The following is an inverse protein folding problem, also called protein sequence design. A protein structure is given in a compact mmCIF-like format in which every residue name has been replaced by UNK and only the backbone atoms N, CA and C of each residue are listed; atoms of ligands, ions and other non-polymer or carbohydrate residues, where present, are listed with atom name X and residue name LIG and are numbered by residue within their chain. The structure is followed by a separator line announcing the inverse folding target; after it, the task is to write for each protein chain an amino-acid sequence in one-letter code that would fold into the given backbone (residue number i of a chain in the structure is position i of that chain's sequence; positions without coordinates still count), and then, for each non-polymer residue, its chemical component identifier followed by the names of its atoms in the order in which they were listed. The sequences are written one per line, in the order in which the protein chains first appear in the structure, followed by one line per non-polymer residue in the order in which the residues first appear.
data_IF_091547680637
#
_entry.id   IF_091547680637
#
_cell.length_a   1.000
_cell.length_b   1.000
_cell.length_c   1.000
_cell.angle_alpha   90.00
_cell.angle_beta   90.00
_cell.angle_gamma   90.00
#
_symmetry.space_group_name_H-M   'P 1'
#
loop_
_entity.id
_entity.type
_entity.pdbx_description
1 polymer ?
#
# COMPACT_ATOMS: atom_id res chain seq x y z
N UNK A 1 6.27 -22.62 -30.84
CA UNK A 1 6.62 -22.32 -29.56
C UNK A 1 5.57 -21.26 -28.94
N UNK A 2 4.74 -22.02 -28.25
CA UNK A 2 3.98 -20.50 -27.36
C UNK A 2 5.00 -19.49 -26.56
N UNK A 3 5.30 -18.62 -26.99
CA UNK A 3 6.11 -17.46 -25.81
C UNK A 3 4.88 -17.13 -24.65
N UNK A 4 4.43 -17.62 -23.42
CA UNK A 4 3.56 -17.26 -23.14
C UNK A 4 4.30 -15.66 -22.42
N UNK A 5 3.61 -14.60 -23.85
CA UNK A 5 3.31 -13.54 -22.96
C UNK A 5 2.55 -12.91 -22.05
N UNK A 6 3.21 -13.53 -20.70
CA UNK A 6 2.99 -12.46 -19.65
C UNK A 6 2.49 -11.43 -20.04
N UNK A 7 1.28 -10.65 -20.65
CA UNK A 7 0.90 -9.56 -20.62
C UNK A 7 0.20 -8.77 -19.37
N UNK A 8 1.42 -9.00 -18.73
CA UNK A 8 1.05 -7.53 -17.50
C UNK A 8 0.57 -6.26 -18.22
N UNK A 9 -0.71 -6.25 -18.01
CA UNK A 9 -1.22 -4.96 -18.73
C UNK A 9 -0.83 -4.00 -17.17
N UNK A 10 0.02 -3.05 -17.61
CA UNK A 10 1.01 -2.01 -16.97
C UNK A 10 0.35 -0.71 -16.44
N UNK A 11 -0.99 -0.74 -17.13
CA UNK A 11 -2.13 -0.10 -17.01
C UNK A 11 -2.77 -0.30 -15.98
N UNK A 12 -3.16 -1.42 -15.69
CA UNK A 12 -4.13 -1.91 -14.42
C UNK A 12 -2.98 -2.18 -13.57
N UNK A 13 -1.92 -2.77 -13.97
CA UNK A 13 -0.72 -2.50 -12.44
C UNK A 13 -0.82 -0.98 -11.62
N UNK A 14 -0.73 -0.10 -12.84
CA UNK A 14 -0.48 1.18 -12.48
C UNK A 14 -1.69 1.84 -11.51
N UNK A 15 -3.18 1.93 -12.37
CA UNK A 15 -4.74 2.07 -11.35
C UNK A 15 -4.36 0.91 -10.21
N UNK A 16 -3.88 -0.26 -9.83
CA UNK A 16 -4.24 -0.94 -8.84
C UNK A 16 -3.34 -0.38 -7.55
N UNK A 17 -1.72 0.29 -8.06
CA UNK A 17 -0.80 1.09 -7.04
C UNK A 17 -1.60 2.14 -6.60
N UNK A 18 -2.48 2.84 -7.59
CA UNK A 18 -2.45 4.29 -6.97
C UNK A 18 -4.06 4.34 -6.04
N UNK A 19 -4.99 3.14 -6.41
CA UNK A 19 -6.08 2.24 -5.49
C UNK A 19 -5.86 2.11 -4.07
N UNK A 20 -4.17 1.41 -4.20
CA UNK A 20 -3.50 0.95 -3.00
C UNK A 20 -3.13 1.92 -2.36
N UNK A 21 -2.13 3.19 -2.71
CA UNK A 21 -1.96 4.11 -2.03
C UNK A 21 -3.25 5.31 -1.46
N UNK A 22 -4.10 5.77 -2.27
CA UNK A 22 -5.05 5.72 -1.75
C UNK A 22 -5.83 5.48 -0.48
N UNK A 23 -5.97 3.93 -0.57
CA UNK A 23 -6.78 3.81 0.47
C UNK A 23 -6.09 3.37 1.90
N UNK A 24 -4.63 3.12 1.40
CA UNK A 24 -3.86 3.45 2.40
C UNK A 24 -3.58 4.88 3.44
N UNK A 25 -3.74 5.49 2.66
CA UNK A 25 -3.63 6.92 2.65
C UNK A 25 -5.35 7.21 3.58
N UNK A 26 -6.01 6.66 3.15
CA UNK A 26 -7.32 7.22 3.77
C UNK A 26 -7.26 6.32 5.43
N UNK A 27 -6.80 5.33 5.55
CA UNK A 27 -6.20 4.60 6.62
C UNK A 27 -5.58 4.88 7.61
N UNK A 28 -4.85 5.39 7.18
CA UNK A 28 -3.53 6.55 7.83
C UNK A 28 -4.21 7.72 8.95
N UNK A 29 -4.64 8.23 7.63
CA UNK A 29 -5.97 9.15 8.56
C UNK A 29 -7.05 9.06 9.14
N UNK A 30 -7.52 7.94 9.01
CA UNK A 30 -8.51 7.49 10.18
C UNK A 30 -7.96 7.07 11.51
N UNK A 31 -6.85 6.23 11.00
CA UNK A 31 -6.01 5.95 12.34
C UNK A 31 -5.53 7.42 13.22
N UNK A 32 -5.51 7.87 13.10
CA UNK A 32 -4.67 9.36 13.31
C UNK A 32 -6.08 9.85 14.46
N UNK A 33 -7.27 10.35 13.34
CA UNK A 33 -8.43 10.79 13.98
C UNK A 33 -8.80 9.51 15.19
N UNK A 34 -8.68 8.43 15.44
CA UNK A 34 -9.09 7.53 16.46
C UNK A 34 -8.27 7.67 17.51
N UNK A 35 -6.90 8.09 17.48
CA UNK A 35 -5.88 7.97 18.30
C UNK A 35 -5.81 9.37 19.08
N UNK A 36 -6.89 10.35 18.21
CA UNK A 36 -6.96 11.59 18.92
C UNK A 36 -8.51 11.17 19.72
N UNK A 37 -9.54 10.39 19.44
CA UNK A 37 -10.79 10.11 20.19
C UNK A 37 -10.39 9.31 21.20
N UNK A 38 -9.51 8.24 21.08
CA UNK A 38 -9.23 7.56 22.40
C UNK A 38 -8.53 8.43 23.35
N UNK A 39 -7.43 9.20 22.55
CA UNK A 39 -6.97 10.79 24.22
C UNK A 39 -7.97 11.38 24.69
N UNK A 40 -8.99 11.74 24.29
CA UNK A 40 -10.10 12.10 24.73
C UNK A 40 -10.77 11.60 26.04
N UNK A 41 -11.04 10.41 25.23
CA UNK A 41 -12.04 9.47 26.00
C UNK A 41 -10.84 9.31 27.45
N UNK A 42 -9.86 9.08 27.19
CA UNK A 42 -8.63 8.65 28.46
C UNK A 42 -8.95 9.88 28.85
N UNK A 43 -8.92 11.14 28.71
CA UNK A 43 -9.73 12.63 29.52
C UNK A 43 -10.12 12.24 30.60
N UNK A 44 -11.64 11.77 29.99
CA UNK A 44 -12.81 11.85 30.54
C UNK A 44 -13.27 10.72 31.50
N UNK A 45 -12.42 9.50 30.91
CA UNK A 45 -13.33 8.50 31.96
C UNK A 45 -11.42 7.04 32.26
N UNK A 46 -11.72 7.32 33.50
CA UNK A 46 -10.67 6.79 34.48
C UNK A 46 -11.23 5.39 35.30
N UNK A 47 -10.49 5.15 36.13
CA UNK A 47 -10.23 4.01 36.49
C UNK A 47 -9.78 2.13 35.58
N UNK A 48 -9.97 1.31 36.59
CA UNK A 48 -9.29 0.07 36.16
C UNK A 48 -9.33 -0.41 34.85
N UNK A 49 -10.67 -0.68 34.69
CA UNK A 49 -11.76 -0.90 33.06
C UNK A 49 -10.81 0.44 31.91
N UNK A 50 -10.77 1.60 32.08
CA UNK A 50 -10.15 3.00 31.41
C UNK A 50 -8.99 1.85 31.11
N UNK A 51 -7.76 1.48 31.66
CA UNK A 51 -6.72 1.09 31.89
C UNK A 51 -6.40 0.12 31.09
N UNK A 52 -7.31 -0.89 31.04
CA UNK A 52 -6.91 -1.87 30.11
C UNK A 52 -7.45 -1.54 28.74
N UNK A 53 -8.68 -0.94 28.76
CA UNK A 53 -8.74 -0.72 27.39
C UNK A 53 -7.68 0.12 26.75
N UNK A 54 -7.63 1.08 27.12
CA UNK A 54 -6.51 1.93 26.12
C UNK A 54 -5.05 1.42 26.06
N UNK A 55 -4.88 0.00 27.08
CA UNK A 55 -4.19 -0.30 26.24
C UNK A 55 -4.12 -1.17 25.20
N UNK A 56 -5.41 -1.81 25.30
CA UNK A 56 -5.57 -2.51 24.20
C UNK A 56 -5.82 -2.04 23.07
N UNK A 57 -6.50 -0.79 22.69
CA UNK A 57 -6.66 0.34 22.14
C UNK A 57 -5.09 1.03 21.04
N UNK A 58 -4.24 1.04 22.15
CA UNK A 58 -2.52 1.33 21.71
C UNK A 58 -2.28 0.57 21.01
N UNK A 59 -2.19 -1.02 21.81
CA UNK A 59 -1.70 -2.31 20.60
C UNK A 59 -2.56 -2.35 19.77
N UNK A 60 -3.83 -2.47 19.00
CA UNK A 60 -4.62 -2.10 17.78
C UNK A 60 -3.93 -0.95 17.18
N UNK A 61 -3.70 -0.12 17.72
CA UNK A 61 -3.39 1.24 16.89
C UNK A 61 -2.30 0.93 16.65
N UNK A 62 -1.06 0.27 17.14
CA UNK A 62 0.18 0.05 16.80
C UNK A 62 0.18 -1.09 15.44
N UNK A 63 -0.33 -1.89 15.57
CA UNK A 63 -0.83 -3.70 14.86
C UNK A 63 -1.42 -2.79 13.40
N UNK A 64 -2.54 -1.64 13.65
CA UNK A 64 -2.89 -1.19 12.32
C UNK A 64 -1.90 -0.56 11.56
N UNK A 65 -0.82 0.49 12.19
CA UNK A 65 0.05 1.21 11.47
C UNK A 65 1.17 0.37 11.28
N UNK A 66 1.58 -0.63 11.48
CA UNK A 66 2.23 -2.08 10.89
C UNK A 66 1.74 -2.53 9.58
N UNK A 67 0.13 -2.75 9.71
CA UNK A 67 -0.04 -3.07 8.34
C UNK A 67 -0.13 -1.81 7.47
N UNK A 68 -0.32 -0.70 8.00
CA UNK A 68 -0.67 0.57 6.90
C UNK A 68 1.23 0.67 6.45
N UNK A 69 2.06 0.77 7.06
CA UNK A 69 3.50 0.55 6.75
C UNK A 69 3.21 -0.60 5.44
N UNK A 70 3.19 -2.21 6.25
CA UNK A 70 3.44 -3.09 4.91
C UNK A 70 2.37 -2.89 3.38
N UNK A 71 1.50 -2.63 3.65
CA UNK A 71 0.81 -2.05 2.62
C UNK A 71 1.30 -1.03 1.55
N UNK A 72 2.39 0.07 1.92
CA UNK A 72 2.74 1.53 1.58
C UNK A 72 3.96 0.26 0.67
N UNK A 73 4.95 -0.15 1.73
CA UNK A 73 6.06 -1.53 1.22
C UNK A 73 5.20 -1.64 -0.06
N UNK A 74 4.32 -2.42 -0.42
CA UNK A 74 3.86 -3.18 -1.44
C UNK A 74 3.74 -2.45 -2.50
N UNK A 75 2.97 -1.29 -2.58
CA UNK A 75 2.57 -0.24 -3.39
C UNK A 75 3.90 -0.06 -3.75
N UNK A 76 5.18 0.50 -3.33
CA UNK A 76 6.72 0.16 -4.02
C UNK A 76 7.15 -0.81 -4.45
N UNK A 77 6.93 -2.48 -3.92
CA UNK A 77 7.32 -3.47 -4.80
C UNK A 77 6.71 -3.54 -6.21
N UNK A 78 5.11 -2.75 -6.11
CA UNK A 78 4.53 -2.99 -7.33
C UNK A 78 4.85 -1.93 -8.66
N UNK A 79 5.07 -0.77 -7.98
CA UNK A 79 5.52 0.05 -8.58
C UNK A 79 7.43 0.18 -9.54
N UNK A 80 8.24 -0.72 -8.61
CA UNK A 80 8.99 -1.06 -9.07
C UNK A 80 8.64 -2.23 -10.37
N UNK A 81 8.08 -3.17 -10.02
CA UNK A 81 8.01 -4.02 -10.91
C UNK A 81 7.68 -3.88 -11.92
N UNK A 82 6.21 -2.81 -12.08
CA UNK A 82 5.63 -2.10 -13.31
C UNK A 82 7.09 -1.58 -14.39
N UNK A 83 8.06 -0.36 -14.01
CA UNK A 83 8.76 -0.12 -14.35
C UNK A 83 9.98 -0.76 -14.77
N UNK A 84 10.01 -1.98 -14.44
CA UNK A 84 10.68 -3.10 -14.94
C UNK A 84 10.25 -3.42 -16.20
N UNK A 85 8.89 -4.23 -15.93
CA UNK A 85 7.96 -4.44 -17.30
C UNK A 85 8.05 -3.33 -18.09
N UNK A 86 7.61 -1.53 -17.93
CA UNK A 86 7.60 -1.45 -19.49
C UNK A 86 8.96 -1.15 -19.66
N UNK A 87 10.57 -1.05 -19.32
CA UNK A 87 11.74 -1.27 -19.30
C UNK A 87 12.02 -2.49 -20.69
N UNK A 88 11.59 -3.48 -20.21
CA UNK A 88 11.59 -4.94 -21.04
C UNK A 88 11.28 -4.73 -22.38
N UNK A 89 9.39 -4.00 -22.38
CA UNK A 89 8.99 -3.70 -23.64
C UNK A 89 9.67 -2.82 -25.04
N UNK A 90 9.90 -1.84 -24.00
CA UNK A 90 10.72 -0.65 -24.65
C UNK A 90 12.58 -1.50 -25.13
N UNK A 91 13.01 -2.39 -24.68
CA UNK A 91 13.95 -3.10 -25.18
C UNK A 91 13.56 -3.81 -26.33
N UNK A 92 12.53 -4.83 -26.06
CA UNK A 92 11.71 -5.53 -27.24
C UNK A 92 11.43 -5.02 -28.36
N UNK A 93 10.79 -3.53 -28.54
CA UNK A 93 10.21 -3.09 -29.71
C UNK A 93 11.59 -2.36 -30.17
N UNK A 94 12.55 -1.94 -29.12
CA UNK A 94 13.94 -1.62 -30.75
C UNK A 94 14.25 -2.36 -30.56
N UNK A 95 14.58 -3.60 -30.44
CA UNK A 95 15.20 -4.93 -30.47
C UNK A 95 14.49 -5.39 -32.25
N UNK A 96 12.59 -5.39 -32.10
CA UNK A 96 11.96 -5.98 -33.21
C UNK A 96 12.69 -4.77 -34.44
N UNK A 97 13.01 -2.85 -33.94
CA UNK A 97 12.67 -2.26 -35.19
C UNK A 97 14.46 -2.00 -35.38
N UNK A 98 15.64 -2.68 -35.16
CA UNK A 98 16.62 -3.05 -35.03
C UNK A 98 16.33 -3.81 -36.51
N UNK A 99 15.63 -4.97 -36.16
CA UNK A 99 15.58 -6.32 -37.32
C UNK A 99 14.76 -5.78 -38.31
N UNK A 100 13.68 -4.88 -38.62
CA UNK A 100 13.11 -4.45 -39.44
C UNK A 100 13.69 -3.24 -40.71
N UNK A 101 14.96 -3.40 -40.57
CA UNK A 101 15.80 -2.61 -41.58
C UNK A 101 16.35 -3.52 -42.30
#
# INVERSE_FOLDING_TARGET
MAVTYMEIDTEQLHRDIQVLREQTAKAAGSLEELRSELKELHSMWKGMASEVFHRQAGKDCSDMEALIGRMQELAECMEYARREYSRCEGDVIRAVEAVRV
#
